data_IF_544685259002
#
_entry.id   IF_544685259002
#
_cell.length_a   1.000
_cell.length_b   1.000
_cell.length_c   1.000
_cell.angle_alpha   90.00
_cell.angle_beta   90.00
_cell.angle_gamma   90.00
#
_symmetry.space_group_name_H-M   'P 1'
#
loop_
_entity.id
_entity.type
_entity.pdbx_description
1 polymer ?
#
# COMPACT_ATOMS: atom_id res chain seq x y z
N UNK A 1 -36.18 18.37 33.89
CA UNK A 1 -35.26 18.16 33.12
C UNK A 1 -34.09 17.44 33.06
N UNK A 2 -33.92 15.97 33.54
CA UNK A 2 -32.83 15.35 33.36
C UNK A 2 -33.00 14.53 32.33
N UNK A 3 -31.77 14.74 32.01
CA UNK A 3 -30.86 13.82 30.45
C UNK A 3 -29.55 13.46 31.53
N UNK A 4 -29.72 12.31 32.24
CA UNK A 4 -28.29 11.27 32.52
C UNK A 4 -28.97 9.66 31.72
N UNK A 5 -28.42 9.63 30.64
CA UNK A 5 -28.35 7.74 30.58
C UNK A 5 -26.97 8.36 29.09
N UNK A 6 -26.32 7.31 28.92
CA UNK A 6 -25.40 6.61 28.47
C UNK A 6 -25.29 7.15 26.60
N UNK A 7 -24.20 7.11 26.38
CA UNK A 7 -23.75 6.14 25.64
C UNK A 7 -22.08 6.39 25.62
N UNK A 8 -21.02 5.40 25.74
CA UNK A 8 -19.65 4.62 25.93
C UNK A 8 -19.28 5.05 23.84
N UNK A 9 -18.33 5.87 23.94
CA UNK A 9 -18.01 5.75 22.06
C UNK A 9 -16.67 6.65 22.46
N UNK A 10 -15.43 6.71 23.14
CA UNK A 10 -14.35 6.97 22.61
C UNK A 10 -13.65 5.81 22.37
N UNK A 11 -14.45 5.59 20.98
CA UNK A 11 -13.81 5.40 19.67
C UNK A 11 -14.03 5.68 18.39
N UNK A 12 -13.87 6.40 17.74
CA UNK A 12 -13.66 6.32 15.85
C UNK A 12 -12.89 7.96 15.61
N UNK A 13 -11.90 8.06 15.95
CA UNK A 13 -10.78 9.18 15.49
C UNK A 13 -11.57 9.19 13.79
N UNK A 14 -11.83 10.80 13.09
CA UNK A 14 -11.77 11.23 11.96
C UNK A 14 -12.10 9.78 10.92
N UNK A 15 -13.31 9.10 10.79
CA UNK A 15 -13.15 8.00 9.58
C UNK A 15 -13.07 8.32 8.47
N UNK A 16 -12.22 7.47 7.94
CA UNK A 16 -11.88 7.75 6.43
C UNK A 16 -13.17 7.36 5.20
N UNK A 17 -14.34 8.00 5.51
CA UNK A 17 -15.28 7.62 4.75
C UNK A 17 -15.55 6.98 3.38
N UNK A 18 -14.43 7.38 2.90
CA UNK A 18 -14.45 7.25 1.18
C UNK A 18 -13.11 6.72 0.97
N UNK A 19 -12.91 4.98 1.34
CA UNK A 19 -12.11 4.69 1.11
C UNK A 19 -11.95 3.30 -0.13
N UNK A 20 -11.29 3.40 -0.62
CA UNK A 20 -11.02 2.47 -2.02
C UNK A 20 -10.65 1.01 -1.86
N UNK A 21 -11.23 -0.01 -2.00
CA UNK A 21 -11.09 -1.35 -1.37
C UNK A 21 -10.25 -1.59 -3.11
N UNK A 22 -8.97 -2.42 -1.90
CA UNK A 22 -7.82 -3.15 -2.97
C UNK A 22 -7.44 -4.61 -2.53
N UNK A 23 -6.57 -5.17 -3.42
CA UNK A 23 -6.13 -7.06 -2.68
C UNK A 23 -4.86 -6.65 -3.10
N UNK A 24 -3.97 -6.75 -1.78
CA UNK A 24 -2.67 -7.14 -2.10
C UNK A 24 -2.67 -8.30 -2.54
N UNK A 25 -1.43 -8.58 -2.98
CA UNK A 25 -0.66 -9.93 -3.58
C UNK A 25 0.18 -9.79 -3.42
N UNK A 26 0.90 -10.70 -2.36
CA UNK A 26 2.25 -11.38 -2.27
C UNK A 26 2.66 -12.62 -3.19
N UNK A 27 3.72 -12.76 -3.74
CA UNK A 27 4.10 -14.06 -4.37
C UNK A 27 4.67 -14.81 -3.24
N UNK A 28 4.55 -16.37 -3.40
CA UNK A 28 5.09 -17.55 -2.34
C UNK A 28 6.82 -17.75 -3.12
N UNK A 29 7.64 -17.83 -2.01
CA UNK A 29 8.91 -17.50 -1.96
C UNK A 29 9.19 -19.21 -2.68
N UNK A 30 10.12 -19.20 -4.23
CA UNK A 30 10.22 -20.39 -4.49
C UNK A 30 11.34 -21.10 -3.73
N UNK A 31 11.71 -21.76 -2.86
CA UNK A 31 12.93 -22.40 -1.96
C UNK A 31 13.38 -23.57 -2.85
N UNK A 32 14.49 -23.54 -3.48
CA UNK A 32 15.40 -23.89 -3.99
C UNK A 32 16.77 -25.17 -2.68
N UNK A 33 17.41 -25.80 -2.98
CA UNK A 33 18.31 -26.95 -2.38
C UNK A 33 19.24 -25.73 -1.17
N UNK A 34 19.06 -26.14 0.09
CA UNK A 34 19.71 -25.02 1.21
C UNK A 34 19.09 -24.06 1.66
N UNK A 35 17.49 -24.03 1.19
CA UNK A 35 16.62 -23.18 1.79
C UNK A 35 16.93 -21.91 1.33
N UNK A 36 17.49 -21.54 -0.01
CA UNK A 36 17.79 -20.10 -0.26
C UNK A 36 16.35 -19.68 -1.45
N UNK A 37 16.11 -18.39 -1.48
CA UNK A 37 15.03 -18.27 -2.38
C UNK A 37 15.63 -17.73 -3.77
N UNK A 38 15.21 -18.72 -4.84
CA UNK A 38 15.65 -18.25 -5.97
C UNK A 38 14.61 -17.27 -6.80
N UNK A 39 13.39 -17.30 -6.54
CA UNK A 39 12.53 -16.65 -7.51
C UNK A 39 10.86 -16.79 -6.56
N UNK A 40 10.45 -16.33 -7.41
CA UNK A 40 8.85 -15.53 -6.69
C UNK A 40 7.73 -16.49 -7.82
N UNK A 41 7.03 -17.05 -7.33
CA UNK A 41 5.84 -17.76 -7.52
C UNK A 41 4.61 -16.92 -7.76
N UNK A 42 4.20 -16.15 -8.76
CA UNK A 42 2.87 -15.56 -8.64
C UNK A 42 1.64 -16.34 -9.64
N UNK A 43 1.76 -17.33 -9.12
CA UNK A 43 0.59 -18.56 -9.91
C UNK A 43 -0.14 -18.59 -9.03
N UNK A 44 -0.38 -18.43 -8.04
CA UNK A 44 -1.51 -18.34 -6.38
C UNK A 44 -0.65 -17.74 -5.43
N UNK A 45 -0.72 -16.29 -6.05
CA UNK A 45 -0.32 -15.38 -4.73
C UNK A 45 -1.07 -15.62 -3.84
N UNK A 46 -0.46 -15.32 -2.58
CA UNK A 46 -0.77 -14.92 -1.26
C UNK A 46 -1.86 -13.50 -1.12
N UNK A 47 -3.51 -13.86 -1.13
CA UNK A 47 -4.25 -12.76 -1.58
C UNK A 47 -4.33 -12.58 0.18
N UNK A 48 -4.78 -10.80 0.49
CA UNK A 48 -5.35 -10.03 1.38
C UNK A 48 -5.64 -8.67 0.92
N UNK A 49 -7.38 -9.10 1.29
CA UNK A 49 -8.01 -7.87 0.89
C UNK A 49 -8.07 -6.43 1.49
N UNK A 50 -8.35 -5.29 1.28
CA UNK A 50 -8.09 -3.76 2.41
C UNK A 50 -8.54 -2.82 1.76
N UNK A 51 -8.77 -1.55 2.45
CA UNK A 51 -9.14 -0.77 2.13
C UNK A 51 -8.21 0.36 2.58
N UNK A 52 -8.02 1.04 1.31
CA UNK A 52 -7.05 2.59 1.45
C UNK A 52 -7.43 3.70 0.73
N UNK A 53 -6.33 4.69 0.59
CA UNK A 53 -6.44 5.72 -0.38
C UNK A 53 -5.17 6.09 -0.82
N UNK A 54 -5.72 6.45 -2.36
CA UNK A 54 -4.24 6.69 -3.26
C UNK A 54 -4.18 8.33 -3.11
N UNK A 55 -2.92 8.71 -3.48
CA UNK A 55 -2.43 10.26 -3.25
C UNK A 55 -1.38 9.72 -4.61
N UNK A 56 -1.48 10.89 -5.34
CA UNK A 56 -0.83 10.86 -6.66
C UNK A 56 0.13 12.16 -6.16
N UNK A 57 1.94 11.47 -6.38
CA UNK A 57 2.66 11.94 -5.86
C UNK A 57 3.24 12.73 -7.52
N UNK A 58 3.47 14.34 -7.33
CA UNK A 58 4.17 14.74 -8.24
C UNK A 58 5.20 13.83 -9.16
N UNK A 59 4.75 13.70 -10.79
CA UNK A 59 5.62 13.12 -11.32
C UNK A 59 6.79 13.95 -11.89
N UNK A 60 7.69 13.37 -11.63
CA UNK A 60 9.33 14.40 -11.76
C UNK A 60 9.35 13.58 -13.39
N UNK A 61 9.71 14.48 -14.30
CA UNK A 61 10.32 14.33 -15.77
C UNK A 61 11.69 13.87 -15.60
N UNK A 62 11.81 12.26 -15.37
CA UNK A 62 13.05 12.10 -15.17
C UNK A 62 14.20 12.80 -16.75
N UNK A 63 14.67 13.83 -16.27
CA UNK A 63 15.22 14.55 -17.42
C UNK A 63 16.60 14.23 -17.27
N UNK A 64 16.82 12.66 -17.89
CA UNK A 64 17.92 12.11 -18.36
C UNK A 64 18.21 11.68 -19.76
N UNK A 65 18.07 12.12 -20.72
CA UNK A 65 18.26 11.96 -21.97
C UNK A 65 17.13 10.73 -22.55
N UNK A 66 17.00 11.53 -23.96
CA UNK A 66 15.89 11.18 -25.18
C UNK A 66 14.48 11.09 -24.42
N UNK A 67 13.77 11.83 -26.24
CA UNK A 67 12.17 12.47 -25.85
C UNK A 67 10.88 11.17 -26.13
N UNK A 68 11.10 9.77 -26.38
CA UNK A 68 10.70 9.28 -26.84
C UNK A 68 9.78 8.05 -26.18
N UNK A 69 10.68 7.35 -25.54
CA UNK A 69 10.43 5.86 -25.04
C UNK A 69 10.79 5.96 -23.17
N UNK A 70 9.99 7.16 -22.56
CA UNK A 70 10.30 7.07 -21.53
C UNK A 70 8.64 6.34 -20.82
N UNK A 71 8.59 5.23 -20.56
CA UNK A 71 7.00 5.11 -19.71
C UNK A 71 6.63 5.67 -18.86
N UNK A 72 6.04 6.58 -18.70
CA UNK A 72 5.65 6.94 -17.71
C UNK A 72 5.42 6.14 -16.50
N UNK A 73 6.54 6.71 -15.45
CA UNK A 73 6.79 5.58 -14.38
C UNK A 73 5.63 6.39 -13.53
N UNK A 74 4.36 6.33 -13.54
CA UNK A 74 3.49 6.63 -12.55
C UNK A 74 3.77 6.14 -10.59
N UNK A 75 4.06 6.98 -10.22
CA UNK A 75 4.51 7.13 -8.35
C UNK A 75 3.47 7.76 -7.81
N UNK A 76 2.89 6.52 -6.77
CA UNK A 76 1.59 6.61 -6.14
C UNK A 76 1.88 6.62 -4.65
N UNK A 77 0.91 7.02 -3.37
CA UNK A 77 1.39 6.73 -2.17
C UNK A 77 -0.20 6.32 -1.89
N UNK A 78 0.59 5.12 -0.84
CA UNK A 78 -0.86 4.36 -0.74
C UNK A 78 -1.02 5.05 0.60
N UNK A 79 -2.34 4.98 1.00
CA UNK A 79 -1.99 5.31 2.74
C UNK A 79 -3.77 4.69 3.17
N UNK A 80 -3.21 3.43 4.21
CA UNK A 80 -4.16 2.77 4.53
C UNK A 80 -4.19 3.11 6.14
N UNK A 81 -5.63 2.84 6.82
CA UNK A 81 -6.29 3.61 8.21
C UNK A 81 -5.63 2.72 9.16
N UNK A 82 -5.58 1.09 8.66
CA UNK A 82 -4.78 0.00 9.68
C UNK A 82 -3.17 0.44 9.66
N UNK A 83 -3.02 0.29 10.42
CA UNK A 83 -1.49 0.90 10.55
C UNK A 83 -0.67 -0.36 10.52
N UNK A 84 -1.48 -1.52 11.07
CA UNK A 84 -0.59 -2.84 11.56
C UNK A 84 -0.93 -3.68 10.00
N UNK A 85 -1.38 -3.47 8.87
CA UNK A 85 -1.88 -4.37 7.83
C UNK A 85 -0.28 -4.80 7.16
N UNK A 86 -0.30 -5.91 6.64
CA UNK A 86 0.71 -6.75 6.18
C UNK A 86 1.14 -6.49 5.00
N UNK A 87 1.55 -5.41 5.07
CA UNK A 87 1.83 -4.82 3.29
C UNK A 87 3.54 -4.75 3.36
N UNK A 88 4.64 -5.33 2.35
CA UNK A 88 5.53 -5.30 2.59
C UNK A 88 6.32 -4.97 0.50
N UNK A 89 7.29 -4.38 0.64
CA UNK A 89 8.20 -3.98 -0.51
C UNK A 89 8.27 -5.29 -1.45
N UNK A 90 8.16 -4.94 -2.57
CA UNK A 90 7.50 -5.88 -3.74
C UNK A 90 6.36 -6.89 -3.92
N UNK A 91 5.33 -6.55 -2.68
CA UNK A 91 3.94 -6.70 -2.87
C UNK A 91 3.19 -5.94 -4.32
N UNK A 92 2.38 -6.70 -4.71
CA UNK A 92 1.55 -5.78 -5.61
C UNK A 92 0.44 -5.49 -5.53
N UNK A 93 -0.37 -4.56 -5.63
CA UNK A 93 -1.62 -4.12 -4.95
C UNK A 93 -2.40 -3.80 -6.17
N UNK A 94 -3.23 -4.31 -6.19
CA UNK A 94 -4.78 -4.27 -7.36
C UNK A 94 -5.74 -3.07 -7.19
N UNK A 95 -5.59 -2.28 -7.87
CA UNK A 95 -6.66 -1.14 -7.54
C UNK A 95 -7.08 -1.01 -8.74
N UNK A 96 -8.63 -0.86 -8.87
CA UNK A 96 -9.59 -0.96 -10.45
C UNK A 96 -9.24 -1.80 -11.43
N UNK A 97 -7.92 -2.78 -11.18
CA UNK A 97 -7.76 -3.43 -12.39
C UNK A 97 -6.06 -3.50 -12.22
N UNK A 98 -5.96 -2.14 -12.17
CA UNK A 98 -4.45 -1.69 -12.16
C UNK A 98 -3.40 -2.20 -11.30
N UNK A 99 -2.32 -3.11 -11.24
CA UNK A 99 -1.21 -3.65 -10.69
C UNK A 99 -0.37 -2.60 -10.67
N UNK A 100 0.13 -2.42 -8.95
CA UNK A 100 1.03 -1.24 -8.55
C UNK A 100 2.34 -2.47 -7.54
N UNK A 101 3.12 -1.92 -7.80
CA UNK A 101 4.35 -2.44 -6.91
C UNK A 101 4.44 -1.89 -5.93
N UNK A 102 4.54 -2.44 -4.56
CA UNK A 102 5.29 -1.25 -3.64
C UNK A 102 6.73 -1.73 -3.86
N UNK A 103 7.50 0.18 -4.01
CA UNK A 103 8.94 0.04 -3.54
C UNK A 103 9.30 0.75 -2.53
N UNK A 104 8.89 1.48 -2.04
CA UNK A 104 9.20 2.14 -0.93
C UNK A 104 9.23 1.49 0.83
N UNK A 105 9.41 1.26 1.69
CA UNK A 105 9.80 0.47 2.90
C UNK A 105 8.04 1.14 3.41
N UNK A 106 7.10 0.67 3.53
CA UNK A 106 6.07 1.04 4.34
C UNK A 106 6.25 1.14 6.02
N UNK A 107 5.54 1.97 6.34
CA UNK A 107 5.83 2.88 7.30
C UNK A 107 4.70 3.85 8.03
N UNK A 108 4.70 3.26 9.40
CA UNK A 108 4.15 3.31 10.25
C UNK A 108 4.33 4.06 11.03
N UNK A 109 3.79 5.42 11.28
CA UNK A 109 5.35 6.55 11.49
C UNK A 109 4.31 6.65 13.06
N UNK A 110 5.11 6.71 14.17
CA UNK A 110 4.29 6.48 15.80
C UNK A 110 4.91 7.97 15.90
N UNK A 111 3.62 8.65 16.19
CA UNK A 111 4.01 9.91 17.43
C UNK A 111 4.43 9.84 18.46
N UNK A 112 5.59 10.74 18.94
CA UNK A 112 6.81 10.30 20.31
C UNK A 112 5.85 10.36 21.36
N UNK A 113 5.17 11.70 21.81
CA UNK A 113 5.00 12.05 22.80
C UNK A 113 3.45 11.23 23.39
N UNK A 114 2.96 10.95 21.83
CA UNK A 114 1.23 10.29 22.65
C UNK A 114 1.18 9.09 22.19
N UNK A 115 2.17 7.96 21.18
CA UNK A 115 1.82 7.18 20.62
C UNK A 115 1.10 6.31 19.55
N UNK A 116 0.31 7.79 19.60
CA UNK A 116 -0.36 7.77 18.23
C UNK A 116 0.26 7.20 16.83
N UNK A 117 -0.92 6.28 15.93
CA UNK A 117 -0.37 5.61 14.72
C UNK A 117 -1.41 5.19 13.80
N UNK A 118 -1.52 6.78 13.27
CA UNK A 118 -3.18 6.52 12.60
C UNK A 118 -3.21 5.94 10.73
N UNK A 119 -1.86 5.40 10.68
CA UNK A 119 -1.91 5.20 9.36
C UNK A 119 -1.07 4.19 8.71
N UNK A 120 -0.60 3.24 7.99
CA UNK A 120 0.07 2.85 7.37
C UNK A 120 0.22 3.60 5.82
N UNK A 121 1.67 4.18 5.20
CA UNK A 121 1.78 4.87 4.13
C UNK A 121 3.12 3.81 3.41
N UNK A 122 2.61 3.80 2.09
CA UNK A 122 3.61 3.36 1.02
C UNK A 122 3.69 3.71 -0.06
N UNK A 123 4.87 3.47 -0.66
CA UNK A 123 4.67 4.03 -2.30
C UNK A 123 4.94 3.16 -3.10
N UNK A 124 4.14 3.28 -4.29
CA UNK A 124 3.79 2.69 -5.21
C UNK A 124 4.35 2.89 -6.46
N UNK A 125 4.68 1.77 -7.22
CA UNK A 125 4.72 2.43 -9.13
C UNK A 125 4.09 1.24 -9.43
N UNK A 126 3.43 2.42 -11.01
CA UNK A 126 2.98 1.49 -11.63
C UNK A 126 3.65 -0.18 -12.44
N UNK A 127 2.96 -1.11 -12.28
CA UNK A 127 3.88 -1.67 -12.87
C UNK A 127 3.67 -2.24 -14.56
N UNK A 128 3.96 -1.36 -15.63
CA UNK A 128 3.60 -1.33 -16.57
C UNK A 128 4.16 -2.66 -17.98
N UNK A 129 3.39 -3.06 -18.05
CA UNK A 129 3.42 -4.67 -18.60
C UNK A 129 4.48 -3.86 -20.22
N UNK A 130 5.49 -4.82 -20.01
CA UNK A 130 6.29 -4.25 -21.33
C UNK A 130 6.09 -5.82 -22.11
N UNK A 131 5.29 -6.35 -23.21
CA UNK A 131 5.39 -7.56 -24.01
C UNK A 131 4.86 -8.39 -23.99
#
# INVERSE_FOLDING_TARGET
MNFEDSVLGMETGLGMSSLTPMIRQRAKPVIGDGNLVYDEDWSDPEILRFEGYLYSRSSVDSAASEPRDQGTVSDKQLIVPNHAIDIKVHDRIIINGDTWRVTGMPAADQNPFTGWRPTLVADLEQVTGGG
#
